data_IF_123371143384
#
_entry.id   IF_123371143384
#
_cell.length_a   1.000
_cell.length_b   1.000
_cell.length_c   1.000
_cell.angle_alpha   90.00
_cell.angle_beta   90.00
_cell.angle_gamma   90.00
#
_symmetry.space_group_name_H-M   'P 1'
#
loop_
_entity.id
_entity.type
_entity.pdbx_description
1 polymer ?
#
# COMPACT_ATOMS: atom_id res chain seq x y z
N UNK A 1 7.60 47.52 22.40
CA UNK A 1 6.76 46.94 22.45
C UNK A 1 6.50 46.00 21.63
N UNK A 2 6.55 44.71 22.85
CA UNK A 2 4.90 44.11 22.97
C UNK A 2 4.46 43.58 21.92
N UNK A 3 3.82 42.53 21.33
CA UNK A 3 3.32 41.22 22.01
C UNK A 3 3.97 39.92 21.67
N UNK A 4 4.21 39.14 22.34
CA UNK A 4 4.28 37.58 22.17
C UNK A 4 2.44 36.93 22.82
N UNK A 5 1.71 36.43 22.03
CA UNK A 5 0.52 35.60 22.53
C UNK A 5 0.54 34.75 22.93
N UNK A 6 0.71 34.34 24.03
CA UNK A 6 0.17 32.84 24.96
C UNK A 6 -1.17 32.47 24.95
N UNK A 7 -1.43 31.50 24.66
CA UNK A 7 -2.67 30.92 24.91
C UNK A 7 -2.64 29.50 25.80
N UNK A 8 -3.08 30.00 26.86
CA UNK A 8 -3.25 29.16 27.87
C UNK A 8 -4.79 28.25 27.76
N UNK A 9 -4.55 26.69 27.78
CA UNK A 9 -5.93 25.71 27.19
C UNK A 9 -6.07 25.39 28.98
N UNK A 10 -7.28 25.71 29.20
CA UNK A 10 -7.93 25.67 30.53
C UNK A 10 -8.50 24.10 30.89
N UNK A 11 -8.05 23.50 31.81
CA UNK A 11 -8.50 22.26 32.80
C UNK A 11 -9.61 22.89 33.49
N UNK A 12 -10.86 21.82 32.85
CA UNK A 12 -12.30 22.13 33.36
C UNK A 12 -12.18 20.75 34.82
N UNK A 13 -11.77 21.03 36.06
CA UNK A 13 -11.93 20.75 37.31
C UNK A 13 -13.94 20.20 37.12
N UNK A 14 -14.00 18.55 36.92
CA UNK A 14 -15.47 18.49 37.58
C UNK A 14 -15.38 18.52 39.27
N UNK A 15 -16.59 19.35 39.86
CA UNK A 15 -16.74 19.36 41.18
C UNK A 15 -17.63 18.38 41.22
N UNK A 16 -17.73 17.01 42.44
CA UNK A 16 -18.22 16.35 43.65
C UNK A 16 -19.25 17.20 43.55
N UNK A 17 -21.01 16.85 43.37
CA UNK A 17 -21.95 17.29 44.42
C UNK A 17 -22.34 16.30 45.42
N UNK A 18 -22.10 16.03 46.46
CA UNK A 18 -22.50 15.15 47.87
C UNK A 18 -24.09 15.41 47.99
N UNK A 19 -24.92 14.67 47.95
CA UNK A 19 -26.05 14.68 48.36
C UNK A 19 -26.28 14.16 49.76
N UNK A 20 -26.98 14.84 50.85
CA UNK A 20 -26.98 14.15 52.53
C UNK A 20 -27.70 12.91 52.41
N UNK A 21 -27.47 11.99 53.29
CA UNK A 21 -27.89 10.87 54.16
C UNK A 21 -29.24 10.87 55.00
N UNK A 22 -30.19 10.42 54.03
CA UNK A 22 -31.66 10.28 54.83
C UNK A 22 -32.26 8.85 55.02
N UNK A 23 -31.99 8.42 56.46
CA UNK A 23 -32.26 7.04 56.10
C UNK A 23 -33.98 6.21 55.91
N UNK A 24 -34.05 5.46 55.09
CA UNK A 24 -34.95 4.48 55.80
C UNK A 24 -34.12 2.78 55.24
N UNK A 25 -34.50 1.51 55.68
CA UNK A 25 -34.08 0.54 55.65
C UNK A 25 -35.65 -0.10 54.81
N UNK A 26 -34.70 -0.46 53.57
CA UNK A 26 -35.83 -1.73 52.67
C UNK A 26 -35.41 -2.11 51.40
N UNK A 27 -35.04 -3.89 51.82
CA UNK A 27 -34.14 -4.77 50.88
C UNK A 27 -34.42 -4.99 49.89
N UNK A 28 -34.02 -3.75 48.54
CA UNK A 28 -34.26 -4.38 47.03
C UNK A 28 -34.50 -5.17 46.58
N UNK A 29 -35.28 -6.10 46.21
CA UNK A 29 -34.99 -7.58 45.67
C UNK A 29 -34.10 -7.79 44.28
N UNK A 30 -33.06 -8.47 44.13
CA UNK A 30 -32.31 -8.54 42.90
C UNK A 30 -33.20 -8.36 42.33
N UNK A 31 -32.89 -7.45 40.50
CA UNK A 31 -33.10 -7.87 39.21
C UNK A 31 -33.80 -9.11 38.83
N UNK A 32 -34.90 -9.45 38.07
CA UNK A 32 -34.73 -10.81 37.09
C UNK A 32 -33.92 -11.13 36.82
N UNK A 33 -33.18 -12.03 36.74
CA UNK A 33 -31.89 -12.57 35.83
C UNK A 33 -32.57 -12.16 34.46
N UNK A 34 -31.98 -11.76 33.26
CA UNK A 34 -32.42 -11.72 32.14
C UNK A 34 -32.33 -12.91 30.98
N UNK A 35 -33.89 -13.50 30.56
CA UNK A 35 -33.80 -14.91 30.12
C UNK A 35 -32.87 -15.30 29.37
N UNK A 36 -32.11 -16.38 29.88
CA UNK A 36 -30.96 -17.29 29.26
C UNK A 36 -31.29 -17.83 27.92
N UNK A 37 -32.37 -17.22 27.06
CA UNK A 37 -32.58 -18.03 25.54
C UNK A 37 -33.04 -16.66 24.80
N UNK A 38 -31.90 -15.72 24.88
CA UNK A 38 -31.48 -15.35 23.72
C UNK A 38 -30.23 -15.97 22.96
N UNK A 39 -30.51 -16.10 21.79
CA UNK A 39 -28.98 -16.63 20.99
C UNK A 39 -28.16 -14.93 21.06
N UNK A 40 -26.55 -14.73 20.87
CA UNK A 40 -26.30 -13.77 20.94
C UNK A 40 -26.69 -13.12 19.23
N UNK A 41 -27.27 -11.93 19.41
CA UNK A 41 -27.57 -11.39 17.86
C UNK A 41 -26.42 -11.51 17.07
N UNK A 42 -26.61 -12.20 16.09
CA UNK A 42 -25.07 -12.75 15.32
C UNK A 42 -24.55 -11.35 14.96
N UNK A 43 -23.02 -11.69 15.22
CA UNK A 43 -22.53 -10.41 14.65
C UNK A 43 -22.81 -10.21 12.87
N UNK A 44 -23.10 -9.34 12.52
CA UNK A 44 -23.26 -8.86 11.36
C UNK A 44 -21.91 -8.61 10.58
N UNK A 45 -21.63 -9.46 10.17
CA UNK A 45 -20.24 -9.37 9.51
C UNK A 45 -20.20 -8.92 8.33
N UNK A 46 -19.76 -7.57 8.59
CA UNK A 46 -19.74 -6.23 7.63
C UNK A 46 -19.65 -7.24 6.76
N UNK A 47 -19.39 -6.59 5.23
CA UNK A 47 -19.54 -7.58 4.16
C UNK A 47 -17.40 -7.03 4.23
N UNK A 48 -16.66 -7.42 4.18
CA UNK A 48 -15.42 -7.49 3.86
C UNK A 48 -15.17 -6.79 2.52
N UNK A 49 -14.30 -5.92 2.47
CA UNK A 49 -14.34 -5.04 0.99
C UNK A 49 -13.13 -5.73 0.64
N UNK A 50 -12.96 -5.91 -0.36
CA UNK A 50 -11.89 -6.61 -1.38
C UNK A 50 -11.38 -5.31 -2.21
N UNK A 51 -9.59 -5.26 -1.99
CA UNK A 51 -8.34 -4.88 -2.64
C UNK A 51 -8.27 -4.92 -3.78
N UNK A 52 -8.18 -4.01 -4.70
CA UNK A 52 -7.62 -3.84 -6.44
C UNK A 52 -6.47 -3.44 -6.24
N UNK A 53 -5.44 -3.71 -6.27
CA UNK A 53 -3.70 -3.41 -6.02
C UNK A 53 -3.06 -2.81 -7.49
N UNK A 54 -3.00 -2.19 -7.73
CA UNK A 54 -2.97 -1.29 -8.96
C UNK A 54 -0.72 -0.70 -8.95
N UNK A 55 -0.58 -1.06 -10.57
CA UNK A 55 0.76 -0.12 -10.47
C UNK A 55 0.69 0.42 -11.78
N UNK A 56 1.26 1.50 -11.94
CA UNK A 56 1.25 2.38 -13.53
C UNK A 56 1.60 3.66 -13.55
N UNK A 57 1.09 4.08 -13.93
CA UNK A 57 1.98 5.56 -14.31
C UNK A 57 0.73 7.09 -14.41
N UNK A 58 1.48 8.40 -14.08
CA UNK A 58 0.75 9.14 -13.93
C UNK A 58 2.03 9.91 -14.56
N UNK A 59 1.83 10.55 -16.17
CA UNK A 59 2.36 11.49 -16.94
C UNK A 59 3.85 10.67 -16.99
N UNK A 60 5.05 11.10 -16.63
CA UNK A 60 6.20 10.22 -16.61
C UNK A 60 6.42 9.22 -15.23
N UNK A 61 5.33 9.75 -14.17
CA UNK A 61 5.53 9.25 -12.63
C UNK A 61 5.01 7.93 -12.32
N UNK A 62 5.87 6.85 -11.90
CA UNK A 62 5.34 5.80 -11.42
C UNK A 62 4.33 5.81 -10.11
N UNK A 63 3.03 5.32 -9.92
CA UNK A 63 2.34 5.35 -8.94
C UNK A 63 1.74 3.90 -8.52
N UNK A 64 1.23 3.48 -7.23
CA UNK A 64 0.59 2.80 -6.72
C UNK A 64 -0.75 2.66 -6.14
N UNK A 65 -1.36 2.31 -6.60
CA UNK A 65 -2.93 2.68 -6.43
C UNK A 65 -3.65 1.93 -5.74
N UNK A 66 -4.80 1.80 -4.61
CA UNK A 66 -5.56 0.98 -4.25
C UNK A 66 -6.99 1.23 -4.18
N UNK A 67 -8.12 0.45 -4.57
CA UNK A 67 -9.17 0.57 -4.55
C UNK A 67 -10.17 -0.37 -3.75
N UNK A 68 -11.09 0.08 -2.74
CA UNK A 68 -11.26 -0.97 -1.83
C UNK A 68 -13.12 -0.80 -2.04
N UNK A 69 -13.56 -2.16 -2.29
CA UNK A 69 -14.55 -2.18 -2.87
C UNK A 69 -15.30 -3.37 -1.77
N UNK A 70 -16.83 -2.82 -1.56
CA UNK A 70 -17.27 -3.83 -0.98
C UNK A 70 -18.36 -4.72 -2.05
N UNK A 71 -18.73 -6.06 -1.81
CA UNK A 71 -19.34 -6.91 -2.52
C UNK A 71 -20.57 -6.06 -3.85
N UNK A 72 -21.39 -5.02 -3.23
CA UNK A 72 -22.04 -4.61 -3.88
C UNK A 72 -21.66 -3.31 -5.29
N UNK A 73 -20.17 -3.44 -4.64
CA UNK A 73 -19.32 -2.69 -5.87
C UNK A 73 -19.20 -1.05 -5.91
N UNK A 74 -19.42 -0.45 -4.23
CA UNK A 74 -19.55 0.51 -4.05
C UNK A 74 -17.91 0.73 -3.06
N UNK A 75 -17.17 1.37 -3.77
CA UNK A 75 -16.00 2.02 -3.99
C UNK A 75 -15.89 2.80 -2.64
N UNK A 76 -15.10 2.42 -1.30
CA UNK A 76 -15.52 2.34 0.38
C UNK A 76 -13.94 3.20 0.87
N UNK A 77 -13.13 2.82 0.08
CA UNK A 77 -11.56 3.37 0.13
C UNK A 77 -10.55 3.56 -1.35
N UNK A 78 -9.82 4.45 -1.57
CA UNK A 78 -9.22 4.46 -2.73
C UNK A 78 -7.74 5.73 -2.48
N UNK A 79 -6.58 5.16 -2.69
CA UNK A 79 -5.56 5.65 -2.47
C UNK A 79 -4.66 5.83 -3.80
N UNK A 80 -3.50 6.51 -3.69
CA UNK A 80 -2.29 6.43 -4.35
C UNK A 80 -1.03 6.74 -4.07
N UNK A 81 0.19 5.77 -4.03
CA UNK A 81 1.27 6.50 -3.65
C UNK A 81 1.74 6.75 -4.84
N UNK A 82 2.24 8.38 -4.62
CA UNK A 82 2.69 9.33 -5.26
C UNK A 82 4.65 9.26 -5.24
N UNK A 83 4.84 8.62 -6.13
CA UNK A 83 7.11 8.04 -5.58
C UNK A 83 7.65 9.07 -5.30
N UNK A 84 6.98 10.16 -6.00
CA UNK A 84 7.89 11.95 -6.08
C UNK A 84 8.05 12.22 -4.63
N UNK A 85 7.40 12.09 -3.97
CA UNK A 85 6.43 13.33 -2.84
C UNK A 85 6.58 11.60 -1.61
N UNK A 86 6.56 10.38 -1.64
CA UNK A 86 6.73 9.36 -1.06
C UNK A 86 5.50 9.43 -0.02
N UNK A 87 4.17 9.56 -0.01
CA UNK A 87 2.85 9.77 0.41
C UNK A 87 2.15 8.74 -0.60
N UNK A 88 1.23 8.44 0.17
CA UNK A 88 -0.31 7.98 -0.02
C UNK A 88 -0.96 9.50 -0.58
N UNK A 89 -1.75 9.78 -1.36
CA UNK A 89 -2.36 10.49 -1.35
C UNK A 89 -4.60 9.86 -1.33
N UNK A 90 -5.08 10.09 -0.40
CA UNK A 90 -6.12 9.35 -0.22
C UNK A 90 -7.00 10.22 -1.81
N UNK A 91 -8.18 8.99 -1.96
CA UNK A 91 -8.96 9.38 -3.15
C UNK A 91 -10.20 9.34 -2.59
N UNK A 92 -11.53 10.19 -3.02
CA UNK A 92 -12.71 9.84 -3.04
C UNK A 92 -13.03 10.09 -4.13
N UNK A 93 -14.22 8.90 -4.21
CA UNK A 93 -15.18 9.05 -6.14
C UNK A 93 -16.13 8.06 -6.02
N UNK A 94 -16.59 7.29 -7.45
CA UNK A 94 -17.29 6.14 -7.83
C UNK A 94 -17.05 5.90 -8.76
N UNK A 95 -17.27 4.32 -9.19
CA UNK A 95 -17.61 3.76 -9.73
C UNK A 95 -18.86 3.57 -10.64
N UNK A 96 -19.05 3.91 -11.83
CA UNK A 96 -20.07 3.76 -12.75
C UNK A 96 -20.07 3.00 -13.78
N UNK A 97 -20.41 2.07 -14.22
CA UNK A 97 -20.69 1.00 -15.05
C UNK A 97 -18.91 0.91 -15.65
N UNK A 98 -18.23 0.80 -16.58
CA UNK A 98 -16.95 1.02 -17.19
C UNK A 98 -16.12 2.41 -16.97
N UNK A 99 -16.63 3.65 -16.06
CA UNK A 99 -15.84 4.53 -15.44
C UNK A 99 -15.47 4.99 -14.17
N UNK A 100 -14.39 5.24 -13.63
CA UNK A 100 -14.62 5.34 -12.30
C UNK A 100 -14.04 6.73 -12.35
N UNK A 101 -14.43 7.76 -11.46
CA UNK A 101 -14.08 9.27 -11.39
C UNK A 101 -13.15 9.32 -9.80
N UNK A 102 -12.00 9.51 -9.57
CA UNK A 102 -11.66 9.77 -8.22
C UNK A 102 -11.15 11.11 -8.42
N UNK A 103 -11.12 11.75 -7.08
CA UNK A 103 -10.86 13.38 -6.73
C UNK A 103 -9.86 12.95 -5.41
N UNK A 104 -8.69 14.14 -5.39
CA UNK A 104 -7.58 14.62 -4.53
C UNK A 104 -8.53 15.20 -3.72
N UNK A 105 -7.80 15.74 -2.36
CA UNK A 105 -8.14 16.58 -1.05
C UNK A 105 -7.25 17.59 -1.91
N UNK A 106 -6.65 17.72 -2.77
CA UNK A 106 -5.62 18.62 -3.69
C UNK A 106 -5.79 19.21 -4.70
N UNK A 107 -7.61 18.73 -5.10
CA UNK A 107 -8.18 19.31 -6.59
C UNK A 107 -7.79 18.64 -7.89
N UNK A 108 -6.78 17.81 -7.31
CA UNK A 108 -6.73 16.55 -8.58
C UNK A 108 -7.65 15.48 -9.49
N UNK A 109 -8.20 15.25 -10.71
CA UNK A 109 -8.90 14.46 -10.96
C UNK A 109 -9.15 13.90 -11.44
N UNK A 110 -9.25 12.29 -11.47
CA UNK A 110 -8.93 11.41 -12.26
C UNK A 110 -10.43 10.84 -13.02
N UNK A 111 -10.58 10.85 -14.52
CA UNK A 111 -11.31 10.34 -15.69
C UNK A 111 -11.23 9.05 -15.94
N UNK A 112 -11.09 7.48 -15.25
CA UNK A 112 -10.51 6.84 -15.64
C UNK A 112 -11.78 5.75 -16.58
N UNK A 113 -11.36 4.55 -17.27
CA UNK A 113 -12.18 3.66 -17.85
C UNK A 113 -11.75 2.37 -17.69
N UNK A 114 -12.15 1.32 -17.06
CA UNK A 114 -11.91 -0.13 -17.43
C UNK A 114 -11.38 -0.58 -18.73
N UNK A 115 -10.35 -1.10 -19.18
CA UNK A 115 -9.60 -2.07 -20.17
C UNK A 115 -9.27 -3.09 -20.15
N UNK A 116 -8.77 -4.23 -21.03
CA UNK A 116 -8.63 -5.42 -21.13
C UNK A 116 -8.20 -6.04 -22.06
N UNK A 117 -6.98 -6.55 -21.79
CA UNK A 117 -6.00 -7.07 -23.55
C UNK A 117 -6.67 -8.07 -23.69
N UNK A 118 -7.08 -8.90 -23.13
CA UNK A 118 -8.72 -10.11 -23.61
C UNK A 118 -9.44 -9.83 -23.94
N UNK A 119 -9.37 -10.12 -25.97
CA UNK A 119 -10.16 -9.86 -26.82
C UNK A 119 -11.47 -9.94 -26.82
N UNK A 120 -11.85 -11.57 -26.07
CA UNK A 120 -13.16 -11.96 -25.80
C UNK A 120 -13.36 -12.35 -24.56
N UNK A 121 -12.76 -10.83 -23.66
CA UNK A 121 -13.85 -10.61 -22.30
C UNK A 121 -14.84 -10.08 -22.53
N UNK A 122 -16.02 -10.47 -21.93
CA UNK A 122 -17.82 -10.13 -22.26
C UNK A 122 -18.03 -8.74 -21.60
N UNK A 123 -18.45 -7.76 -22.46
CA UNK A 123 -18.80 -6.84 -22.22
C UNK A 123 -20.41 -6.19 -21.62
N UNK A 124 -20.01 -5.27 -20.45
CA UNK A 124 -19.60 -4.72 -19.95
C UNK A 124 -18.68 -5.02 -18.80
N UNK A 125 -17.13 -4.45 -19.37
CA UNK A 125 -16.38 -5.03 -18.41
C UNK A 125 -16.54 -4.88 -16.78
N UNK A 126 -15.99 -5.30 -15.88
CA UNK A 126 -15.55 -4.84 -14.36
C UNK A 126 -14.64 -4.66 -14.18
N UNK A 127 -14.44 -5.07 -12.62
CA UNK A 127 -12.16 -4.23 -12.36
C UNK A 127 -12.27 -5.89 -12.19
N UNK A 128 -12.93 -7.13 -11.85
CA UNK A 128 -12.89 -8.26 -12.16
C UNK A 128 -12.27 -8.87 -13.30
N UNK A 129 -12.78 -8.50 -14.37
CA UNK A 129 -12.70 -8.69 -16.18
C UNK A 129 -11.63 -7.94 -16.84
N UNK A 130 -11.74 -6.65 -16.11
CA UNK A 130 -10.75 -5.60 -17.05
C UNK A 130 -9.24 -6.35 -16.15
N UNK A 131 -8.20 -6.37 -17.15
CA UNK A 131 -6.51 -6.04 -16.68
C UNK A 131 -6.02 -5.05 -16.33
N UNK A 132 -6.68 -3.35 -17.31
CA UNK A 132 -5.82 -2.21 -16.83
C UNK A 132 -7.31 -1.25 -16.29
N UNK A 133 -6.93 0.15 -16.00
CA UNK A 133 -7.65 1.18 -15.83
C UNK A 133 -6.97 2.12 -16.61
N UNK A 134 -7.22 3.17 -17.49
CA UNK A 134 -6.95 4.02 -18.66
C UNK A 134 -7.24 5.22 -18.50
N UNK A 135 -6.46 6.46 -18.41
CA UNK A 135 -7.31 7.78 -18.54
C UNK A 135 -6.75 8.72 -18.29
N UNK A 136 -6.95 9.93 -17.78
CA UNK A 136 -6.50 11.29 -17.81
C UNK A 136 -6.36 11.33 -15.73
N UNK A 137 -5.39 11.94 -15.58
CA UNK A 137 -5.61 12.94 -14.58
C UNK A 137 -5.63 14.78 -14.76
N UNK A 138 -6.21 15.20 -14.44
CA UNK A 138 -6.25 16.58 -14.58
C UNK A 138 -6.32 17.68 -13.33
N UNK A 139 -5.16 18.81 -13.42
CA UNK A 139 -5.46 20.01 -11.95
C UNK A 139 -5.36 20.52 -12.46
N UNK A 140 -6.61 22.02 -12.71
CA UNK A 140 -6.53 23.03 -13.46
C UNK A 140 -6.04 23.01 -14.99
N UNK A 141 -4.85 23.56 -15.63
CA UNK A 141 -5.14 23.15 -17.06
C UNK A 141 -4.16 22.54 -17.20
N UNK A 142 -3.39 21.19 -16.34
CA UNK A 142 -2.56 20.45 -16.26
C UNK A 142 -3.19 19.16 -16.53
N UNK A 143 -2.97 18.35 -17.34
CA UNK A 143 -3.60 17.02 -17.43
C UNK A 143 -2.38 16.11 -18.22
N UNK A 144 -2.46 14.84 -17.75
CA UNK A 144 -1.62 13.82 -17.49
C UNK A 144 -2.50 12.61 -18.03
N UNK A 145 -1.77 11.54 -18.86
CA UNK A 145 -2.37 10.25 -19.20
C UNK A 145 -1.79 9.31 -17.86
N UNK A 146 -3.43 8.57 -17.45
CA UNK A 146 -3.06 7.69 -16.65
C UNK A 146 -2.65 5.68 -16.57
N UNK A 147 -2.50 5.12 -16.83
CA UNK A 147 -2.37 3.99 -17.07
C UNK A 147 -2.20 3.04 -15.93
N UNK A 148 -2.79 2.46 -15.45
CA UNK A 148 -2.82 1.06 -13.90
C UNK A 148 -3.28 0.08 -14.13
N UNK A 149 -2.15 -0.75 -14.36
CA UNK A 149 -2.75 -2.05 -14.62
C UNK A 149 -2.89 -2.79 -13.30
N UNK A 150 -3.63 -3.78 -13.06
CA UNK A 150 -4.08 -4.79 -12.07
C UNK A 150 -3.32 -5.39 -11.41
N UNK A 151 -3.01 -5.66 -10.36
CA UNK A 151 -1.52 -6.48 -9.99
C UNK A 151 -2.23 -7.98 -9.52
N UNK A 152 -2.86 -7.49 -8.91
CA UNK A 152 -3.68 -8.16 -7.07
C UNK A 152 -4.86 -7.66 -6.90
N UNK A 153 -5.77 -8.96 -6.22
CA UNK A 153 -6.87 -8.57 -5.29
C UNK A 153 -6.54 -9.21 -4.61
N UNK A 154 -7.49 -8.52 -3.27
CA UNK A 154 -7.19 -9.46 -1.86
C UNK A 154 -8.31 -8.64 -1.01
N UNK A 155 -8.63 -9.09 0.36
CA UNK A 155 -8.97 -8.42 0.95
C UNK A 155 -8.16 -8.50 2.42
N UNK A 156 -6.77 -7.95 2.39
CA UNK A 156 -5.70 -7.45 3.36
C UNK A 156 -6.45 -6.06 3.80
N UNK A 157 -6.46 -5.69 5.08
CA UNK A 157 -6.44 -4.64 5.38
C UNK A 157 -4.66 -4.12 5.10
N UNK A 158 -4.47 -2.36 5.35
CA UNK A 158 -2.84 -2.35 5.17
C UNK A 158 -2.14 -2.61 6.20
N UNK A 159 -2.70 -2.71 7.16
CA UNK A 159 -1.81 -3.02 8.71
C UNK A 159 -1.55 -4.71 8.48
N UNK A 160 -2.48 -5.31 7.57
CA UNK A 160 -1.87 -6.75 7.91
C UNK A 160 -1.20 -7.62 6.70
N UNK A 161 -1.26 -6.60 5.87
CA UNK A 161 -0.43 -6.88 4.08
C UNK A 161 0.43 -7.67 4.25
N UNK A 162 1.71 -7.28 5.14
CA UNK A 162 3.10 -8.12 5.85
C UNK A 162 3.05 -9.07 6.69
N UNK A 163 1.63 -9.60 7.28
CA UNK A 163 2.23 -10.16 8.53
C UNK A 163 2.61 -11.58 7.55
N UNK A 164 2.70 -12.27 6.78
CA UNK A 164 3.29 -13.17 6.09
C UNK A 164 4.80 -13.11 6.19
N UNK A 165 5.24 -11.72 6.37
CA UNK A 165 6.76 -11.26 5.43
C UNK A 165 7.25 -11.01 6.80
N UNK A 166 6.92 -10.30 7.63
CA UNK A 166 7.33 -9.71 9.05
C UNK A 166 6.41 -9.37 10.02
N UNK A 167 6.77 -9.23 11.33
CA UNK A 167 6.32 -8.81 12.54
C UNK A 167 6.47 -7.29 12.94
N UNK A 168 7.03 -6.65 12.05
CA UNK A 168 7.25 -5.03 11.82
C UNK A 168 5.93 -4.51 11.11
N UNK A 169 5.70 -3.57 11.72
CA UNK A 169 4.58 -2.61 11.62
C UNK A 169 4.83 -2.52 9.58
N UNK A 170 3.71 -1.83 9.14
CA UNK A 170 3.60 -2.06 7.14
C UNK A 170 5.12 -0.47 6.95
N UNK A 171 4.61 0.32 7.88
CA UNK A 171 5.58 1.50 7.46
C UNK A 171 6.72 1.37 7.60
N UNK A 172 7.21 0.47 8.93
CA UNK A 172 8.67 -0.05 9.25
C UNK A 172 9.56 -0.84 8.36
N UNK A 173 8.26 -2.00 7.54
CA UNK A 173 9.21 -2.67 6.56
C UNK A 173 9.25 -1.77 4.95
N UNK A 174 8.38 -0.97 4.77
CA UNK A 174 8.21 0.02 3.79
C UNK A 174 9.47 0.88 3.72
N UNK A 175 10.11 1.24 4.77
CA UNK A 175 11.29 1.93 5.02
C UNK A 175 12.36 1.42 4.68
N UNK A 176 12.53 0.19 5.21
CA UNK A 176 13.71 -0.26 4.78
C UNK A 176 13.96 -0.66 3.23
N UNK A 177 12.93 -1.17 3.21
CA UNK A 177 13.03 -1.50 0.99
C UNK A 177 12.42 0.21 0.64
N UNK A 178 12.50 0.92 1.06
CA UNK A 178 12.70 2.33 0.45
C UNK A 178 14.33 2.51 0.67
N UNK A 179 14.98 2.49 1.88
CA UNK A 179 16.19 2.55 1.98
C UNK A 179 17.25 1.72 1.32
N UNK A 180 16.67 0.46 1.07
CA UNK A 180 17.63 -0.32 -0.13
C UNK A 180 17.44 0.19 -1.37
N UNK A 181 16.47 0.75 -2.14
CA UNK A 181 16.16 1.20 -3.15
C UNK A 181 17.28 2.82 -3.39
N UNK A 182 17.14 3.50 -2.26
CA UNK A 182 18.12 4.99 -2.17
C UNK A 182 19.15 4.33 -2.42
N UNK A 183 19.66 3.78 -1.56
CA UNK A 183 20.84 3.14 -1.32
C UNK A 183 22.16 2.61 -2.60
N UNK A 184 21.32 1.58 -2.82
CA UNK A 184 21.44 0.88 -4.77
C UNK A 184 21.63 1.71 -5.87
N UNK A 185 20.75 3.08 -5.73
CA UNK A 185 20.47 3.78 -6.63
C UNK A 185 21.54 4.73 -6.49
N UNK A 186 22.00 5.41 -5.27
CA UNK A 186 23.64 6.01 -5.21
C UNK A 186 24.94 5.60 -5.82
N UNK A 187 24.85 4.07 -5.73
CA UNK A 187 26.28 3.11 -5.38
C UNK A 187 26.74 3.60 -3.83
N UNK A 188 25.99 3.12 -3.14
CA UNK A 188 26.35 3.21 -1.64
C UNK A 188 26.40 1.17 -1.31
N UNK A 189 27.43 0.62 -1.81
CA UNK A 189 27.53 -0.44 -1.34
C UNK A 189 27.29 -1.19 -0.22
N UNK A 190 28.12 -0.31 0.73
CA UNK A 190 28.41 -0.27 2.16
C UNK A 190 26.50 -0.67 3.17
N UNK A 191 25.99 0.31 2.66
CA UNK A 191 24.55 0.81 3.11
C UNK A 191 23.39 -0.51 2.79
N UNK A 192 24.02 -0.63 0.89
CA UNK A 192 23.02 -1.69 0.50
C UNK A 192 23.22 -2.86 0.87
N UNK A 193 24.24 -3.47 1.43
CA UNK A 193 24.75 -4.88 1.68
C UNK A 193 24.09 -4.97 3.34
N UNK A 194 23.84 -3.59 4.27
CA UNK A 194 23.47 -3.91 5.87
C UNK A 194 21.82 -4.57 5.33
N UNK A 195 21.06 -3.98 4.58
CA UNK A 195 19.91 -4.34 3.91
C UNK A 195 19.60 -5.67 3.41
N UNK A 196 20.64 -6.73 3.16
CA UNK A 196 19.98 -8.07 2.47
C UNK A 196 20.25 -8.73 3.08
N UNK A 197 19.32 -9.62 3.24
CA UNK A 197 19.03 -10.57 3.96
C UNK A 197 19.93 -11.80 3.19
N UNK A 198 20.79 -12.17 4.14
CA UNK A 198 22.22 -13.07 3.55
C UNK A 198 21.36 -14.57 3.33
N UNK A 199 21.81 -15.53 2.84
CA UNK A 199 22.87 -15.53 1.24
C UNK A 199 21.39 -14.59 0.42
N UNK A 200 22.48 -13.72 -0.41
CA UNK A 200 21.42 -13.24 -1.49
C UNK A 200 21.34 -13.61 -2.57
N UNK A 201 20.21 -14.16 -2.90
CA UNK A 201 20.01 -15.06 -4.65
C UNK A 201 19.93 -14.28 -5.83
N UNK A 202 20.46 -13.86 -6.95
CA UNK A 202 20.77 -13.53 -8.03
C UNK A 202 20.58 -14.12 -8.83
N UNK A 203 19.41 -14.31 -9.63
CA UNK A 203 18.63 -14.47 -10.37
C UNK A 203 18.77 -13.86 -12.14
N UNK A 204 20.21 -14.36 -13.00
CA UNK A 204 20.38 -13.39 -14.40
C UNK A 204 20.32 -15.00 -15.12
N UNK A 205 21.52 -14.94 -16.19
CA UNK A 205 21.06 -15.57 -16.98
C UNK A 205 21.41 -17.28 -16.22
N UNK A 206 22.15 -17.24 -15.40
CA UNK A 206 22.42 -18.35 -14.37
C UNK A 206 22.00 -17.85 -12.56
N UNK A 207 21.43 -18.81 -11.57
CA UNK A 207 21.33 -18.62 -10.29
C UNK A 207 22.69 -18.21 -9.95
N UNK A 208 23.23 -16.89 -8.90
CA UNK A 208 23.81 -16.88 -8.05
C UNK A 208 23.58 -16.79 -6.62
N UNK A 209 24.24 -17.28 -6.14
CA UNK A 209 24.22 -16.96 -4.59
C UNK A 209 24.83 -16.78 -4.10
N UNK A 210 24.97 -15.07 -3.37
CA UNK A 210 26.08 -14.13 -2.73
C UNK A 210 25.93 -14.77 -1.44
N UNK A 211 27.35 -14.80 -0.42
CA UNK A 211 27.00 -15.21 1.18
C UNK A 211 27.32 -14.36 1.90
N UNK A 212 28.17 -12.75 1.37
CA UNK A 212 28.84 -11.86 2.05
C UNK A 212 28.38 -10.48 1.17
N UNK A 213 28.81 -9.54 2.23
CA UNK A 213 28.91 -8.00 1.65
C UNK A 213 30.20 -7.88 0.11
N UNK A 214 31.31 -8.46 0.29
CA UNK A 214 32.33 -8.23 -0.40
C UNK A 214 32.21 -9.74 -1.46
N UNK A 215 31.49 -10.50 -1.46
CA UNK A 215 31.05 -11.01 -2.83
C UNK A 215 29.85 -10.06 -3.94
N UNK A 216 29.03 -9.21 -3.24
CA UNK A 216 28.07 -8.53 -3.95
C UNK A 216 28.71 -7.19 -4.27
N UNK A 217 29.54 -6.54 -3.41
CA UNK A 217 30.45 -5.58 -3.95
C UNK A 217 31.62 -5.55 -5.10
N UNK A 218 31.97 -7.20 -5.34
CA UNK A 218 32.50 -7.26 -6.86
C UNK A 218 31.85 -7.74 -7.56
N UNK A 219 30.30 -8.20 -7.02
CA UNK A 219 29.89 -8.25 -8.22
C UNK A 219 28.70 -7.19 -8.83
N UNK A 220 28.92 -6.35 -7.99
CA UNK A 220 28.06 -5.05 -8.16
C UNK A 220 27.29 -4.62 -9.60
N UNK A 221 28.90 -4.50 -10.62
CA UNK A 221 28.67 -3.82 -11.84
C UNK A 221 27.47 -4.79 -12.67
N UNK A 222 27.21 -5.81 -12.44
CA UNK A 222 26.86 -7.27 -12.98
C UNK A 222 25.35 -7.10 -12.47
N UNK A 223 25.21 -6.49 -11.33
CA UNK A 223 23.57 -7.04 -10.43
C UNK A 223 23.25 -5.43 -11.07
N UNK A 224 23.75 -4.32 -10.36
CA UNK A 224 23.06 -3.38 -10.16
C UNK A 224 23.56 -2.60 -12.07
N UNK A 225 23.17 -3.24 -13.04
CA UNK A 225 22.73 -2.97 -14.67
C UNK A 225 22.11 -1.92 -14.79
N UNK A 226 22.30 -0.61 -15.87
CA UNK A 226 21.31 0.11 -16.26
C UNK A 226 20.32 0.11 -15.79
N UNK A 227 19.88 -1.48 -16.49
CA UNK A 227 18.35 -1.57 -17.11
C UNK A 227 17.55 -2.44 -15.26
N UNK A 228 18.34 -2.83 -14.25
CA UNK A 228 17.97 -3.17 -12.93
C UNK A 228 18.21 -1.52 -12.21
N UNK A 229 19.09 -0.60 -12.45
CA UNK A 229 18.74 0.59 -11.66
C UNK A 229 17.68 1.31 -12.74
N UNK A 230 17.32 1.72 -13.93
CA UNK A 230 15.83 1.95 -14.13
C UNK A 230 14.62 1.57 -13.27
N UNK A 231 14.56 0.03 -13.30
CA UNK A 231 13.59 -0.83 -12.46
C UNK A 231 13.47 -0.28 -11.10
N UNK A 232 14.56 -0.29 -10.43
CA UNK A 232 14.83 0.57 -8.97
C UNK A 232 14.04 1.69 -9.27
N UNK A 233 14.36 2.21 -10.22
CA UNK A 233 13.91 3.96 -10.39
C UNK A 233 12.36 3.92 -10.25
N UNK A 234 11.83 3.05 -10.58
CA UNK A 234 10.47 3.29 -10.96
C UNK A 234 9.51 2.18 -10.12
N UNK A 235 10.42 1.58 -9.27
CA UNK A 235 9.62 0.63 -7.79
C UNK A 235 9.14 1.98 -6.95
N UNK A 236 7.81 0.80 -6.40
CA UNK A 236 6.69 2.08 -5.74
C UNK A 236 6.74 0.62 -4.12
N UNK A 237 7.65 1.66 -3.62
CA UNK A 237 7.52 0.40 -1.87
C UNK A 237 6.62 0.73 -1.20
N UNK A 238 5.10 0.33 -1.52
CA UNK A 238 4.09 0.71 -0.79
C UNK A 238 3.16 -0.33 -1.44
N UNK A 239 2.48 -1.14 -0.86
CA UNK A 239 1.40 -1.78 -0.99
C UNK A 239 1.73 -2.74 -2.37
N UNK A 240 2.97 -3.21 -1.87
CA UNK A 240 3.79 -4.39 -2.48
C UNK A 240 3.40 -5.86 -2.44
N UNK A 241 3.26 -6.65 -3.31
CA UNK A 241 2.64 -7.53 -3.73
C UNK A 241 3.50 -8.54 -2.46
N UNK A 242 2.83 -9.68 -2.10
CA UNK A 242 3.28 -10.78 -0.83
C UNK A 242 3.00 -11.82 -1.82
N UNK A 243 4.14 -12.76 -1.96
CA UNK A 243 4.38 -14.23 -1.65
C UNK A 243 4.75 -15.13 -1.26
N UNK A 244 4.56 -15.93 -0.74
CA UNK A 244 5.75 -17.28 -0.28
C UNK A 244 6.63 -16.28 0.83
N UNK A 245 5.51 -15.29 1.98
CA UNK A 245 6.58 -14.55 2.67
C UNK A 245 7.74 -13.49 2.20
N UNK A 246 7.88 -13.50 1.22
CA UNK A 246 8.62 -12.30 0.55
C UNK A 246 7.79 -11.28 -0.21
N UNK A 247 8.65 -9.73 0.21
CA UNK A 247 7.08 -8.92 -0.67
C UNK A 247 8.06 -8.15 -1.69
N UNK A 248 7.58 -7.85 -3.35
CA UNK A 248 8.58 -7.61 -4.20
C UNK A 248 8.02 -6.10 -4.23
N UNK A 249 8.81 -5.09 -5.65
CA UNK A 249 9.05 -4.20 -6.18
C UNK A 249 9.46 -4.51 -7.96
N UNK A 250 8.71 -3.45 -8.62
CA UNK A 250 8.86 -3.90 -9.85
C UNK A 250 9.51 -5.04 -10.76
N UNK A 251 7.85 -5.54 -10.48
CA UNK A 251 7.64 -6.91 -10.89
C UNK A 251 8.43 -7.74 -11.04
N UNK A 252 9.11 -8.04 -9.56
CA UNK A 252 9.87 -8.65 -9.28
C UNK A 252 11.16 -8.75 -8.98
N UNK A 253 11.44 -7.61 -9.90
CA UNK A 253 13.35 -7.23 -9.78
C UNK A 253 13.56 -7.60 -8.39
N UNK A 254 13.11 -6.95 -7.20
CA UNK A 254 13.98 -7.23 -6.10
C UNK A 254 12.85 -7.55 -5.02
N UNK A 255 12.69 -9.13 -3.99
CA UNK A 255 12.02 -9.47 -3.29
C UNK A 255 13.05 -9.67 -1.83
N UNK A 256 12.25 -9.03 -0.68
CA UNK A 256 12.17 -8.73 0.46
C UNK A 256 11.65 -9.50 1.20
N UNK A 257 12.24 -10.32 2.46
CA UNK A 257 12.02 -10.85 3.76
C UNK A 257 12.02 -10.07 4.60
N UNK A 258 11.48 -10.85 5.58
CA UNK A 258 11.91 -9.67 7.17
C UNK A 258 13.14 -9.22 7.37
N UNK A 259 14.14 -9.10 7.01
CA UNK A 259 15.72 -9.12 6.81
C UNK A 259 16.39 -8.21 5.87
N UNK A 260 15.87 -8.38 5.08
CA UNK A 260 15.98 -7.09 4.01
C UNK A 260 15.88 -8.08 2.62
N UNK A 261 16.37 -7.14 1.10
CA UNK A 261 16.87 -7.84 -0.08
C UNK A 261 16.89 -9.75 0.07
N UNK A 262 16.22 -10.40 -0.63
CA UNK A 262 16.64 -11.81 -0.36
C UNK A 262 16.89 -12.23 -1.76
N UNK A 263 16.07 -11.61 -2.67
CA UNK A 263 16.85 -12.04 -4.10
C UNK A 263 16.48 -10.80 -5.23
N UNK A 264 17.27 -10.58 -6.21
CA UNK A 264 17.04 -9.90 -7.17
C UNK A 264 17.30 -10.43 -9.05
N UNK A 265 16.43 -10.18 -9.30
CA UNK A 265 15.85 -10.33 -10.61
C UNK A 265 17.01 -9.51 -11.96
N UNK A 266 18.14 -9.84 -12.35
CA UNK A 266 18.41 -9.11 -13.17
C UNK A 266 18.38 -9.68 -14.78
N UNK A 267 17.48 -8.52 -15.58
CA UNK A 267 16.98 -8.90 -16.64
C UNK A 267 17.94 -8.71 -17.75
N UNK A 268 18.18 -9.45 -19.02
CA UNK A 268 18.90 -9.64 -20.12
C UNK A 268 18.57 -7.85 -19.98
N UNK A 269 19.51 -6.78 -20.39
CA UNK A 269 18.92 -5.45 -21.10
C UNK A 269 19.04 -5.62 -22.41
N UNK A 270 19.17 -6.47 -23.19
CA UNK A 270 18.74 -6.42 -24.70
C UNK A 270 17.07 -6.84 -24.66
N UNK A 271 16.43 -7.18 -24.00
CA UNK A 271 14.80 -7.25 -23.88
C UNK A 271 13.87 -6.25 -23.61
N UNK A 272 14.51 -5.08 -23.19
CA UNK A 272 13.85 -4.18 -22.49
C UNK A 272 14.07 -2.84 -23.12
N UNK A 273 13.58 -2.57 -24.05
CA UNK A 273 13.20 -1.92 -25.00
C UNK A 273 11.28 -1.81 -25.16
N UNK A 274 10.86 -0.50 -24.84
CA UNK A 274 9.37 -0.49 -24.78
C UNK A 274 8.37 -1.01 -25.73
#
# INVERSE_FOLDING_TARGET
MMRRATAFLALSLFTFAIAPAGATSGTPASPPAPPADQPPAAATSHPEAENYRLLGTLGSYRIGATLSLLPDQKLTAASYFYTKNLVDIPLTGQITGEQITLDEPGGGHFSLHLTTTDKTATKPLSLQSATELAGTWQKGTQTYPVLLNLVTTDSLTPDTLYESVTNAPPAVFEAMVRHFLQSALSGNKAETAKLVSWPLRINAQHTQILKTPEALFAAWPRIFTPCVRISLQRAVPHDMFVHNGEAMVDDGTVWFDAHGASAINVPDCKSSAP
#
